data_IF_740182103608
#
_entry.id   IF_740182103608
#
_cell.length_a   1.000
_cell.length_b   1.000
_cell.length_c   1.000
_cell.angle_alpha   90.00
_cell.angle_beta   90.00
_cell.angle_gamma   90.00
#
_symmetry.space_group_name_H-M   'P 1'
#
loop_
_entity.id
_entity.type
_entity.pdbx_description
1 polymer ?
#
# COMPACT_ATOMS: atom_id res chain seq x y z
N UNK A 1 -38.51 7.63 -11.00
CA UNK A 1 -36.94 7.66 -9.89
C UNK A 1 -35.69 7.12 -10.26
N UNK A 2 -34.83 7.13 -11.11
CA UNK A 2 -33.82 6.63 -11.54
C UNK A 2 -32.39 7.38 -10.96
N UNK A 3 -32.11 6.02 -9.97
CA UNK A 3 -30.78 6.95 -9.56
C UNK A 3 -29.65 6.51 -10.75
N UNK A 4 -28.96 7.34 -11.15
CA UNK A 4 -28.30 7.14 -11.76
C UNK A 4 -27.14 6.52 -11.35
N UNK A 5 -26.71 5.46 -11.81
CA UNK A 5 -25.54 4.66 -11.01
C UNK A 5 -24.50 5.12 -12.11
N UNK A 6 -23.84 6.00 -11.10
CA UNK A 6 -22.66 7.04 -11.57
C UNK A 6 -21.37 6.32 -11.70
N UNK A 7 -20.36 6.57 -12.55
CA UNK A 7 -19.05 6.60 -12.93
C UNK A 7 -18.22 5.43 -11.71
N UNK A 8 -18.46 5.98 -10.44
CA UNK A 8 -18.25 5.58 -8.94
C UNK A 8 -18.78 4.31 -8.75
N UNK A 9 -19.65 3.81 -9.11
CA UNK A 9 -20.57 2.58 -8.75
C UNK A 9 -20.06 1.50 -9.76
N UNK A 10 -19.34 1.83 -10.87
CA UNK A 10 -19.04 1.10 -11.73
C UNK A 10 -17.57 1.01 -11.55
N UNK A 11 -16.74 1.86 -10.77
CA UNK A 11 -15.26 1.91 -10.42
C UNK A 11 -15.53 0.56 -8.84
N UNK A 12 -16.41 0.79 -8.26
CA UNK A 12 -16.23 -0.12 -7.30
C UNK A 12 -16.90 -1.78 -7.31
N UNK A 13 -17.60 -1.64 -8.56
CA UNK A 13 -18.65 -2.94 -9.11
C UNK A 13 -17.11 -3.45 -10.00
N UNK A 14 -16.22 -2.61 -10.79
CA UNK A 14 -15.03 -3.38 -11.28
C UNK A 14 -13.78 -3.86 -10.59
N UNK A 15 -13.86 -3.24 -9.39
CA UNK A 15 -12.58 -3.71 -8.35
C UNK A 15 -13.26 -4.84 -7.33
N UNK A 16 -13.85 -4.51 -7.30
CA UNK A 16 -14.49 -5.57 -6.11
C UNK A 16 -14.25 -7.32 -6.41
N UNK A 17 -14.60 -7.58 -7.53
CA UNK A 17 -14.25 -9.47 -8.65
C UNK A 17 -12.95 -9.08 -8.27
N UNK A 18 -12.39 -8.41 -8.82
CA UNK A 18 -10.88 -8.51 -8.73
C UNK A 18 -10.20 -9.16 -7.43
N UNK A 19 -10.68 -8.34 -6.67
CA UNK A 19 -10.28 -8.61 -5.19
C UNK A 19 -10.95 -10.42 -4.54
N UNK A 20 -12.34 -10.72 -5.22
CA UNK A 20 -12.68 -11.68 -4.59
C UNK A 20 -11.77 -12.78 -5.44
N UNK A 21 -11.16 -12.57 -6.55
CA UNK A 21 -10.79 -13.23 -7.60
C UNK A 21 -8.92 -13.73 -7.01
N UNK A 22 -8.53 -12.78 -6.50
CA UNK A 22 -7.25 -12.35 -5.87
C UNK A 22 -7.56 -13.69 -4.30
N UNK A 23 -8.45 -13.56 -3.92
CA UNK A 23 -8.42 -14.48 -2.51
C UNK A 23 -8.87 -15.78 -2.82
N UNK A 24 -10.04 -16.16 -4.02
CA UNK A 24 -9.76 -17.38 -4.05
C UNK A 24 -8.68 -18.43 -5.17
N UNK A 25 -8.18 -17.21 -5.88
CA UNK A 25 -7.42 -17.79 -6.76
C UNK A 25 -6.20 -17.84 -6.35
N UNK A 26 -5.24 -16.92 -5.68
CA UNK A 26 -4.17 -16.53 -5.44
C UNK A 26 -3.99 -16.78 -3.73
N UNK A 27 -4.83 -16.31 -2.69
CA UNK A 27 -4.86 -16.81 -1.49
C UNK A 27 -5.41 -18.39 -0.70
N UNK A 28 -6.06 -18.91 -1.73
CA UNK A 28 -6.70 -19.94 -1.74
C UNK A 28 -7.91 -20.22 -0.74
N UNK A 29 -8.37 -18.81 -0.09
CA UNK A 29 -9.20 -18.62 0.88
C UNK A 29 -10.59 -19.33 0.21
N UNK A 30 -10.78 -20.42 -0.09
CA UNK A 30 -11.89 -20.95 -0.72
C UNK A 30 -11.64 -22.63 -0.43
N UNK A 31 -12.89 -22.81 0.19
CA UNK A 31 -13.05 -24.61 0.72
C UNK A 31 -13.21 -25.15 -0.69
N UNK A 32 -13.92 -25.07 -1.45
CA UNK A 32 -14.32 -25.49 -3.04
C UNK A 32 -13.36 -25.46 -4.36
N UNK A 33 -12.20 -24.95 -3.98
CA UNK A 33 -11.51 -24.43 -5.14
C UNK A 33 -9.90 -25.52 -4.49
N UNK A 34 -9.68 -24.99 -2.70
CA UNK A 34 -8.72 -26.10 -2.70
C UNK A 34 -8.02 -24.67 -2.19
N UNK A 35 -6.69 -25.40 -1.35
CA UNK A 35 -5.74 -24.26 -1.02
C UNK A 35 -4.74 -24.06 -2.02
N UNK A 36 -4.93 -23.82 -3.32
CA UNK A 36 -3.79 -23.68 -4.72
C UNK A 36 -3.81 -22.30 -4.61
N UNK A 37 -2.74 -21.93 -5.17
CA UNK A 37 -2.34 -20.50 -5.43
C UNK A 37 -1.92 -20.64 -7.17
N UNK A 38 -2.60 -19.91 -7.61
CA UNK A 38 -2.59 -19.58 -9.30
C UNK A 38 -2.02 -18.37 -9.55
N UNK A 39 -1.03 -18.25 -10.56
CA UNK A 39 -0.50 -16.92 -10.95
C UNK A 39 -1.44 -15.95 -11.74
N UNK A 40 -2.21 -14.83 -11.11
CA UNK A 40 -3.23 -13.84 -11.70
C UNK A 40 -2.23 -13.04 -12.33
N UNK A 41 -2.87 -12.66 -13.90
CA UNK A 41 -1.87 -11.68 -14.65
C UNK A 41 -2.13 -10.17 -13.61
N UNK A 42 -1.23 -9.60 -13.49
CA UNK A 42 -0.87 -8.07 -13.42
C UNK A 42 -1.55 -6.95 -13.93
N UNK A 43 -2.56 -6.13 -13.44
CA UNK A 43 -2.83 -5.18 -14.68
C UNK A 43 -1.76 -4.48 -15.41
N UNK A 44 -2.16 -4.71 -16.67
CA UNK A 44 -1.31 -4.46 -18.11
C UNK A 44 -0.67 -5.37 -18.46
N UNK A 45 -0.77 -6.49 -17.89
CA UNK A 45 0.03 -7.98 -18.40
C UNK A 45 -0.92 -8.59 -19.53
N UNK A 46 -0.32 -9.26 -20.32
CA UNK A 46 -0.83 -9.83 -21.87
C UNK A 46 -0.99 -11.47 -20.80
N UNK A 47 -2.46 -11.65 -21.10
CA UNK A 47 -3.05 -12.74 -20.68
C UNK A 47 -2.34 -13.99 -21.85
N UNK A 48 -1.52 -15.05 -21.61
CA UNK A 48 -1.64 -15.93 -22.42
C UNK A 48 -2.45 -16.95 -23.11
N UNK A 49 -2.73 -17.43 -21.83
CA UNK A 49 -3.26 -18.62 -21.09
C UNK A 49 -3.52 -18.45 -19.74
N UNK A 50 -4.47 -19.52 -19.07
CA UNK A 50 -5.47 -19.08 -18.07
C UNK A 50 -4.53 -20.23 -17.39
N UNK A 51 -3.80 -20.77 -16.32
CA UNK A 51 -3.23 -21.68 -15.97
C UNK A 51 -4.29 -22.81 -15.26
N UNK A 52 -4.98 -22.49 -15.30
CA UNK A 52 -6.20 -23.84 -14.57
C UNK A 52 -7.40 -24.28 -15.90
N UNK A 53 -8.02 -25.20 -15.97
CA UNK A 53 -9.31 -25.77 -16.80
C UNK A 53 -10.77 -24.87 -16.96
N UNK A 54 -10.79 -24.77 -17.54
CA UNK A 54 -12.22 -23.92 -17.84
C UNK A 54 -13.02 -24.67 -16.79
N UNK A 55 -12.92 -25.71 -16.30
CA UNK A 55 -14.19 -26.36 -15.26
C UNK A 55 -13.58 -25.70 -14.00
N UNK A 56 -12.50 -25.46 -13.62
CA UNK A 56 -12.22 -24.97 -12.96
C UNK A 56 -12.37 -23.32 -13.03
N UNK A 57 -12.13 -22.58 -13.74
CA UNK A 57 -12.67 -21.19 -14.03
C UNK A 57 -14.09 -21.26 -13.94
N UNK A 58 -15.19 -21.91 -14.44
CA UNK A 58 -16.51 -22.07 -14.02
C UNK A 58 -17.02 -22.27 -12.67
N UNK A 59 -16.07 -22.62 -11.97
CA UNK A 59 -16.48 -23.42 -10.22
C UNK A 59 -15.45 -21.99 -9.30
N UNK A 60 -14.51 -21.26 -9.90
CA UNK A 60 -14.20 -19.92 -9.80
C UNK A 60 -15.37 -18.70 -9.82
N UNK A 61 -15.41 -18.52 -11.03
CA UNK A 61 -16.67 -17.53 -11.31
C UNK A 61 -18.28 -18.01 -10.11
N UNK A 62 -18.55 -19.27 -9.95
CA UNK A 62 -19.40 -19.07 -9.50
C UNK A 62 -19.02 -19.03 -7.73
N UNK A 63 -18.00 -19.57 -7.74
CA UNK A 63 -17.99 -18.63 -6.01
C UNK A 63 -17.68 -17.62 -5.92
N UNK A 64 -17.16 -16.84 -6.79
CA UNK A 64 -16.83 -14.90 -6.78
C UNK A 64 -18.13 -14.50 -6.58
N UNK A 65 -19.28 -14.83 -7.45
CA UNK A 65 -20.94 -14.71 -7.18
C UNK A 65 -21.18 -15.24 -6.15
N UNK A 66 -20.98 -16.15 -5.12
CA UNK A 66 -21.16 -16.30 -4.28
C UNK A 66 -20.82 -15.58 -2.99
N UNK A 67 -19.78 -15.04 -2.90
CA UNK A 67 -18.90 -14.48 -2.10
C UNK A 67 -19.25 -12.78 -2.40
N UNK A 68 -19.28 -12.17 -3.31
CA UNK A 68 -20.39 -10.99 -3.83
C UNK A 68 -21.33 -10.80 -3.17
N UNK A 69 -22.11 -11.98 -2.96
CA UNK A 69 -23.46 -12.02 -2.90
C UNK A 69 -23.75 -11.91 -1.47
N UNK A 70 -23.18 -13.02 -1.13
CA UNK A 70 -23.00 -12.82 1.04
C UNK A 70 -23.00 -11.34 1.26
N UNK A 71 -21.37 -11.30 0.89
CA UNK A 71 -21.25 -9.75 0.62
C UNK A 71 -21.84 -8.66 1.33
N UNK A 72 -22.47 -8.70 -0.05
CA UNK A 72 -23.95 -7.44 -0.44
C UNK A 72 -25.34 -7.57 0.48
N UNK A 73 -25.75 -9.16 0.48
CA UNK A 73 -26.46 -9.94 1.80
C UNK A 73 -26.18 -9.27 3.36
N UNK A 74 -24.74 -9.10 3.88
CA UNK A 74 -24.32 -8.88 5.11
C UNK A 74 -24.55 -7.23 5.20
N UNK A 75 -24.35 -6.88 4.10
CA UNK A 75 -23.87 -5.00 4.11
C UNK A 75 -25.11 -4.50 4.03
N UNK A 76 -26.46 -5.04 3.32
CA UNK A 76 -27.93 -4.50 3.50
C UNK A 76 -28.29 -4.85 4.60
N UNK A 77 -27.74 -5.85 5.35
CA UNK A 77 -28.36 -6.27 6.67
C UNK A 77 -28.36 -5.51 7.71
N UNK A 78 -26.44 -5.08 7.79
CA UNK A 78 -26.00 -3.83 8.46
C UNK A 78 -26.62 -2.85 8.23
N UNK A 79 -26.61 -1.93 7.28
CA UNK A 79 -26.96 -1.24 6.86
C UNK A 79 -28.86 -0.77 7.58
N UNK A 80 -29.65 -1.72 6.85
CA UNK A 80 -30.66 -2.21 7.53
C UNK A 80 -31.11 -2.11 8.86
N UNK A 81 -30.33 -2.78 9.64
CA UNK A 81 -30.01 -2.42 11.26
C UNK A 81 -30.00 -1.16 11.54
N UNK A 82 -28.76 -0.61 11.11
CA UNK A 82 -28.12 0.87 11.74
C UNK A 82 -29.23 1.96 10.94
N UNK A 83 -30.09 1.55 10.20
CA UNK A 83 -31.14 2.62 8.96
C UNK A 83 -31.21 4.32 9.76
N UNK A 84 -31.65 4.61 11.07
CA UNK A 84 -31.48 5.28 11.59
C UNK A 84 -30.43 6.15 12.10
N UNK A 85 -29.41 5.16 12.24
CA UNK A 85 -28.26 6.22 12.16
C UNK A 85 -27.57 7.13 11.05
N UNK A 86 -27.92 5.88 9.91
CA UNK A 86 -27.64 6.21 8.31
C UNK A 86 -28.25 7.40 8.26
N UNK A 87 -29.73 7.45 8.65
CA UNK A 87 -30.71 8.83 8.78
C UNK A 87 -29.92 10.36 8.91
N UNK A 88 -29.49 10.10 10.13
CA UNK A 88 -29.00 11.05 10.86
C UNK A 88 -27.32 11.31 9.86
N UNK A 89 -26.83 10.68 9.50
CA UNK A 89 -25.64 11.19 9.17
C UNK A 89 -26.31 11.64 7.42
N UNK A 90 -27.05 11.39 6.73
CA UNK A 90 -27.82 11.78 5.50
C UNK A 90 -27.97 13.11 6.10
N UNK A 91 -29.08 13.64 7.41
CA UNK A 91 -29.47 14.66 7.10
C UNK A 91 -28.27 16.10 7.50
N UNK A 92 -27.53 15.45 8.48
CA UNK A 92 -26.28 16.16 8.55
C UNK A 92 -25.60 16.68 7.44
N UNK A 93 -25.30 15.25 6.20
CA UNK A 93 -24.82 15.79 5.48
C UNK A 93 -25.44 16.78 3.93
N UNK A 94 -26.81 17.38 4.14
CA UNK A 94 -27.38 17.83 3.62
C UNK A 94 -27.11 19.12 4.11
N UNK A 95 -26.84 19.55 5.50
CA UNK A 95 -26.30 20.66 5.70
C UNK A 95 -24.93 21.24 6.04
N UNK A 96 -24.31 19.52 5.83
CA UNK A 96 -23.31 20.55 5.81
C UNK A 96 -22.42 19.52 4.62
N UNK A 97 -21.98 20.13 3.80
CA UNK A 97 -21.51 18.81 2.48
C UNK A 97 -20.17 18.12 2.91
N UNK A 98 -19.41 18.33 4.27
CA UNK A 98 -18.38 17.22 4.38
C UNK A 98 -18.48 17.62 5.66
N UNK A 99 -18.00 16.05 5.96
CA UNK A 99 -18.59 16.04 7.68
C UNK A 99 -16.93 15.15 7.93
N UNK A 100 -16.50 15.89 8.73
CA UNK A 100 -15.15 15.02 10.05
C UNK A 100 -15.67 13.56 10.92
N UNK A 101 -13.85 13.59 10.92
CA UNK A 101 -13.98 12.49 12.41
C UNK A 101 -14.81 12.59 13.45
N UNK A 102 -14.66 14.07 13.61
CA UNK A 102 -15.30 14.58 14.96
C UNK A 102 -16.85 14.78 15.24
N UNK A 103 -17.44 14.77 13.84
CA UNK A 103 -19.16 14.88 13.43
C UNK A 103 -19.59 13.71 13.69
N UNK A 104 -18.84 12.57 13.27
CA UNK A 104 -19.20 11.09 13.66
C UNK A 104 -19.04 10.89 14.60
N UNK A 105 -18.07 10.86 15.15
CA UNK A 105 -18.49 10.97 16.58
C UNK A 105 -19.31 11.72 17.75
N UNK A 106 -19.48 12.75 17.40
CA UNK A 106 -20.83 13.37 17.66
C UNK A 106 -22.17 13.06 17.92
N UNK A 107 -22.19 12.23 16.26
CA UNK A 107 -23.35 11.94 16.01
C UNK A 107 -23.71 10.33 16.17
N UNK A 108 -22.73 9.60 16.50
CA UNK A 108 -22.60 8.02 16.23
C UNK A 108 -22.01 7.67 17.82
N UNK A 109 -21.37 8.29 18.44
CA UNK A 109 -20.48 7.98 19.73
C UNK A 109 -19.03 7.27 19.34
N UNK A 110 -18.73 7.07 19.83
CA UNK A 110 -16.84 6.44 19.87
C UNK A 110 -17.52 5.12 19.10
N UNK A 111 -16.39 5.18 18.30
CA UNK A 111 -16.25 3.60 17.36
C UNK A 111 -16.04 2.65 18.45
N UNK A 112 -16.35 1.49 18.81
CA UNK A 112 -16.53 0.46 19.03
C UNK A 112 -15.13 -0.45 19.31
N UNK A 113 -14.39 -0.24 18.29
CA UNK A 113 -12.84 -1.25 17.90
C UNK A 113 -11.89 0.23 17.87
N UNK A 114 -10.53 -0.63 19.08
CA UNK A 114 -9.33 0.04 18.81
C UNK A 114 -9.20 0.59 16.94
N UNK A 115 -8.97 1.68 17.46
CA UNK A 115 -7.88 2.42 15.80
C UNK A 115 -6.59 2.84 15.79
N UNK A 116 -5.68 2.20 15.64
CA UNK A 116 -4.61 2.75 15.37
C UNK A 116 -4.77 4.12 14.93
N UNK A 117 -4.28 5.30 15.51
CA UNK A 117 -4.21 6.27 15.11
C UNK A 117 -3.10 7.39 14.58
N UNK A 118 -2.13 7.04 15.87
CA UNK A 118 -0.81 7.95 15.81
C UNK A 118 0.37 6.62 15.49
N UNK A 119 1.34 7.53 14.47
CA UNK A 119 2.57 7.04 14.22
C UNK A 119 3.13 6.03 15.48
N UNK A 120 3.16 6.74 16.75
CA UNK A 120 3.71 5.87 18.00
C UNK A 120 3.28 4.59 17.95
N UNK A 121 1.25 4.65 18.03
CA UNK A 121 0.82 3.34 18.29
C UNK A 121 0.63 2.59 17.12
N UNK A 122 1.20 3.00 16.23
CA UNK A 122 1.69 1.68 14.68
C UNK A 122 3.35 0.99 15.15
N UNK A 123 4.44 2.23 15.75
CA UNK A 123 5.29 1.61 16.13
C UNK A 123 5.80 1.14 17.52
N UNK A 124 4.55 1.41 18.78
CA UNK A 124 4.42 0.53 19.60
C UNK A 124 4.56 -0.84 19.39
N UNK A 125 5.56 -1.78 19.46
CA UNK A 125 5.93 -3.02 19.43
C UNK A 125 7.05 -3.33 18.86
N UNK A 126 7.67 -2.60 17.77
CA UNK A 126 8.80 -2.63 17.01
C UNK A 126 10.17 -2.43 17.42
N UNK A 127 10.26 -1.87 18.71
CA UNK A 127 12.00 -1.77 18.94
C UNK A 127 12.38 -0.45 19.44
N UNK A 128 11.93 0.31 18.50
CA UNK A 128 12.21 2.04 18.73
C UNK A 128 10.96 2.72 18.40
N UNK A 129 11.33 4.01 18.69
CA UNK A 129 10.65 4.94 18.21
C UNK A 129 10.87 6.20 16.87
N UNK A 130 12.10 5.39 16.90
CA UNK A 130 12.99 6.42 16.01
C UNK A 130 13.31 5.82 15.35
N UNK A 131 13.75 5.36 13.63
CA UNK A 131 14.68 4.88 13.01
C UNK A 131 16.06 4.46 13.22
N UNK A 132 16.71 3.07 13.28
CA UNK A 132 17.93 3.58 13.71
C UNK A 132 18.63 3.26 12.03
N UNK A 133 19.23 4.85 12.61
CA UNK A 133 20.07 5.46 11.52
C UNK A 133 21.35 5.42 11.29
N UNK A 134 21.89 4.70 12.64
CA UNK A 134 23.42 4.27 12.52
C UNK A 134 24.14 3.31 11.68
N UNK A 135 24.98 4.13 11.16
CA UNK A 135 25.68 3.31 9.73
C UNK A 135 26.78 2.32 9.91
N UNK A 136 26.61 1.45 9.36
CA UNK A 136 28.14 0.26 9.59
C UNK A 136 29.63 1.05 9.62
N UNK A 137 30.50 0.15 10.58
CA UNK A 137 31.16 0.90 10.47
C UNK A 137 32.28 1.06 8.98
N UNK A 138 32.13 0.80 8.02
CA UNK A 138 32.69 1.76 6.59
C UNK A 138 32.00 2.35 6.63
N UNK A 139 30.66 2.95 6.55
CA UNK A 139 29.90 3.87 5.80
C UNK A 139 29.65 4.83 6.84
N UNK A 140 30.29 5.11 8.37
CA UNK A 140 30.12 6.19 8.78
C UNK A 140 30.54 7.87 8.78
N UNK A 141 31.07 7.68 7.81
CA UNK A 141 31.87 8.74 6.95
C UNK A 141 31.23 9.18 6.03
N UNK A 142 30.04 8.48 5.68
CA UNK A 142 29.04 8.66 4.18
C UNK A 142 28.38 10.28 4.17
N UNK A 143 27.84 10.34 5.63
CA UNK A 143 27.21 11.67 6.20
C UNK A 143 27.73 12.74 6.18
N UNK A 144 29.16 12.87 6.40
CA UNK A 144 30.03 14.05 6.38
C UNK A 144 30.21 14.13 5.40
N UNK A 145 30.91 15.68 5.49
CA UNK A 145 31.43 16.82 3.95
C UNK A 145 32.91 15.97 4.02
N UNK A 146 33.59 15.77 3.21
CA UNK A 146 34.96 15.55 2.99
C UNK A 146 35.50 16.98 3.82
N UNK A 147 35.51 17.37 4.21
CA UNK A 147 36.90 18.26 5.22
C UNK A 147 37.84 17.89 5.01
N UNK A 148 39.06 18.64 3.47
CA UNK A 148 39.86 18.66 4.16
C UNK A 148 41.15 17.22 3.78
N UNK A 149 41.69 16.86 2.54
CA UNK A 149 42.57 15.89 2.38
C UNK A 149 44.04 16.30 3.46
N UNK A 150 44.47 15.67 3.93
CA UNK A 150 45.71 16.22 4.38
C UNK A 150 46.75 16.09 2.79
N UNK A 151 47.67 16.90 2.80
CA UNK A 151 48.47 16.58 1.91
C UNK A 151 49.49 15.63 2.18
N UNK A 152 49.75 14.99 1.48
CA UNK A 152 50.68 13.73 1.80
C UNK A 152 52.20 14.52 1.58
N UNK A 153 52.89 14.08 2.59
CA UNK A 153 54.60 14.37 2.34
C UNK A 153 55.05 14.53 0.96
N UNK A 154 55.43 15.16 -0.51
CA UNK A 154 55.94 14.72 -1.24
C UNK A 154 57.35 14.02 -1.23
N UNK A 155 57.17 13.04 -1.63
CA UNK A 155 58.62 12.33 -1.74
C UNK A 155 59.72 12.94 -2.51
N UNK A 156 60.73 12.84 -2.42
CA UNK A 156 62.39 13.31 -2.59
C UNK A 156 62.38 13.18 -4.08
N UNK A 157 61.87 12.35 -4.81
CA UNK A 157 61.99 12.28 -6.32
C UNK A 157 61.30 12.71 -7.05
N UNK A 158 60.22 13.50 -6.54
CA UNK A 158 58.97 15.06 -7.33
C UNK A 158 60.19 15.80 -7.26
N UNK A 159 61.11 16.23 -6.38
CA UNK A 159 61.85 17.50 -6.13
C UNK A 159 63.32 16.83 -7.56
N UNK A 160 63.53 16.26 -7.80
CA UNK A 160 64.84 15.51 -8.96
C UNK A 160 64.09 16.37 -9.88
N UNK A 161 63.00 15.80 -10.53
CA UNK A 161 62.21 15.89 -11.91
C UNK A 161 61.91 17.21 -11.95
N UNK A 162 61.87 18.09 -11.33
CA UNK A 162 61.39 19.58 -11.57
C UNK A 162 63.04 20.18 -11.96
N UNK A 163 64.35 19.73 -11.13
CA UNK A 163 65.65 20.54 -11.48
C UNK A 163 66.04 20.54 -12.76
N UNK A 164 65.71 19.31 -13.97
CA UNK A 164 66.51 18.64 -15.01
C UNK A 164 65.56 19.54 -16.22
N UNK A 165 64.41 20.39 -15.71
CA UNK A 165 63.57 20.77 -17.06
C UNK A 165 63.99 21.90 -17.75
N UNK A 166 64.98 23.10 -16.62
CA UNK A 166 64.97 24.18 -16.36
C UNK A 166 66.06 25.12 -17.57
N UNK A 167 66.87 23.60 -18.62
CA UNK A 167 68.04 24.78 -19.22
C UNK A 167 68.49 23.81 -20.37
N UNK A 168 67.74 24.40 -21.45
CA UNK A 168 68.43 24.75 -22.63
C UNK A 168 68.33 25.73 -23.42
N UNK A 169 68.77 26.62 -23.88
CA UNK A 169 68.10 27.28 -24.88
C UNK A 169 68.54 27.10 -26.07
N UNK A 170 68.23 27.19 -26.91
CA UNK A 170 68.29 27.56 -28.70
C UNK A 170 66.77 27.12 -29.23
#
# INVERSE_FOLDING_TARGET
MRISTSKSEAMVLSRKPMECLLQIVQFGMNAKVGQVSFDLPRQGEMVLEKPYSEATACLIDTEVRVLITEAHQRTHRLLSQRKAEVQKVALRLLEKEVLDKSDMVELLGKRPFAEKSTYEEFVEGTGGMDEDTTLPEGLKDWNRERKDKPETPETPDEQVARQISGGMPF
#
